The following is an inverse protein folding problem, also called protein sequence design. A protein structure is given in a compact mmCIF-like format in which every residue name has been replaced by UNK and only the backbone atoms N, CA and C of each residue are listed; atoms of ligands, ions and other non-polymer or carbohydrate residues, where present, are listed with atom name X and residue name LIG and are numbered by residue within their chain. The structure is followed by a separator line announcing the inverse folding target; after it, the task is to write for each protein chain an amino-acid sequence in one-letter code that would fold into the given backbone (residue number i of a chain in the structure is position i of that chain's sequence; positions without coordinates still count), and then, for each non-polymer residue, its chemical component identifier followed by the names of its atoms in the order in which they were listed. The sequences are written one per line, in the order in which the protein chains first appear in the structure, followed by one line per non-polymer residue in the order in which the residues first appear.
data_IF_272342705041
#
_entry.id   IF_272342705041
#
_cell.length_a   1.000
_cell.length_b   1.000
_cell.length_c   1.000
_cell.angle_alpha   90.00
_cell.angle_beta   90.00
_cell.angle_gamma   90.00
#
_symmetry.space_group_name_H-M   'P 1'
#
loop_
_entity.id
_entity.type
_entity.pdbx_description
1 polymer ?
#
# COMPACT_ATOMS: atom_id res chain seq x y z
N UNK A 1 -10.18 -10.34 9.17
CA UNK A 1 -8.95 -11.07 9.23
C UNK A 1 -8.57 -10.31 8.51
N UNK A 2 -6.79 -10.41 8.99
CA UNK A 2 -5.51 -9.70 8.70
C UNK A 2 -4.86 -10.77 7.15
N UNK A 3 -4.56 -9.74 6.03
CA UNK A 3 -3.91 -10.47 5.29
C UNK A 3 -2.71 -9.39 4.63
N UNK A 4 -2.24 -10.42 4.07
CA UNK A 4 -0.85 -10.09 3.21
C UNK A 4 -0.56 -10.72 1.78
N UNK A 5 -0.36 -10.23 0.96
CA UNK A 5 -0.63 -10.17 -0.67
C UNK A 5 1.32 -9.28 -0.96
N UNK A 6 1.92 -10.37 -1.60
CA UNK A 6 3.28 -9.56 -2.06
C UNK A 6 2.72 -9.70 -3.39
N UNK A 7 3.91 -7.97 -3.39
CA UNK A 7 3.54 -8.15 -4.88
C UNK A 7 4.91 -7.76 -6.08
N UNK A 8 4.71 -8.64 -6.82
CA UNK A 8 5.99 -8.64 -7.73
C UNK A 8 6.25 -8.05 -9.53
N UNK A 9 7.25 -8.00 -9.79
CA UNK A 9 7.51 -7.09 -10.68
C UNK A 9 7.34 -8.42 -11.89
N UNK A 10 8.06 -7.90 -13.15
CA UNK A 10 7.64 -9.01 -14.47
C UNK A 10 8.92 -9.78 -14.28
N UNK A 11 10.10 -9.71 -13.52
CA UNK A 11 11.22 -10.90 -13.15
C UNK A 11 10.40 -11.53 -11.94
N UNK A 12 9.40 -11.37 -11.13
CA UNK A 12 9.30 -12.04 -10.38
C UNK A 12 9.76 -12.22 -8.77
N UNK A 13 10.28 -10.38 -9.16
CA UNK A 13 11.57 -9.48 -7.76
C UNK A 13 10.08 -9.34 -7.22
N UNK A 14 10.33 -9.23 -5.40
CA UNK A 14 9.12 -8.99 -4.43
C UNK A 14 9.16 -7.33 -4.65
N UNK A 15 8.50 -6.66 -5.28
CA UNK A 15 8.45 -5.23 -4.63
C UNK A 15 8.09 -4.03 -3.46
N UNK A 16 7.34 -5.12 -2.74
CA UNK A 16 6.17 -4.81 -1.76
C UNK A 16 5.56 -5.64 -1.20
N UNK A 17 4.92 -5.08 -0.36
CA UNK A 17 3.24 -6.42 0.30
C UNK A 17 2.15 -4.95 0.27
N UNK A 18 1.10 -5.67 0.55
CA UNK A 18 0.37 -4.69 0.56
C UNK A 18 -0.71 -6.14 2.12
N UNK A 19 -0.94 -4.92 3.25
CA UNK A 19 -0.87 -5.83 4.53
C UNK A 19 -2.32 -5.54 5.17
N UNK A 20 -3.50 -5.96 4.65
CA UNK A 20 -5.12 -5.79 5.17
C UNK A 20 -5.20 -6.20 6.47
N UNK A 21 -5.27 -5.37 7.31
CA UNK A 21 -6.19 -5.15 8.77
C UNK A 21 -7.42 -5.52 8.93
N UNK A 22 -8.34 -5.05 7.80
CA UNK A 22 -9.32 -4.74 8.66
C UNK A 22 -9.70 -3.57 7.90
N UNK A 23 -9.80 -2.44 9.00
CA UNK A 23 -10.00 -0.95 9.24
C UNK A 23 -8.94 -0.39 8.56
N UNK A 24 -7.81 -1.08 8.10
CA UNK A 24 -6.68 -0.33 7.53
C UNK A 24 -5.93 -1.40 6.73
N UNK A 25 -5.70 -0.84 5.47
CA UNK A 25 -4.80 -1.78 4.61
C UNK A 25 -3.51 -0.74 4.09
N UNK A 26 -2.16 -1.59 4.75
CA UNK A 26 -1.11 -0.98 4.35
C UNK A 26 -0.11 -1.07 2.90
N UNK A 27 0.63 -0.30 2.57
CA UNK A 27 1.24 -0.74 1.22
C UNK A 27 2.80 -0.45 2.01
N UNK A 28 3.45 -1.48 1.93
CA UNK A 28 4.94 -1.43 2.25
C UNK A 28 5.76 -2.04 1.59
N UNK A 29 7.33 -1.29 1.07
CA UNK A 29 7.87 -1.77 -0.19
C UNK A 29 8.73 -2.83 0.48
N UNK A 30 9.90 -3.57 -0.37
CA UNK A 30 9.94 -4.40 0.47
C UNK A 30 11.00 -4.52 1.57
N UNK A 31 11.58 -4.02 1.96
CA UNK A 31 12.36 -2.91 2.72
C UNK A 31 11.42 -3.13 4.63
N UNK A 32 10.02 -3.57 4.20
CA UNK A 32 9.12 -3.36 5.66
C UNK A 32 8.50 -2.16 5.93
N UNK A 33 9.04 -1.22 4.74
CA UNK A 33 8.93 0.35 4.91
C UNK A 33 7.34 0.76 4.57
N UNK A 34 6.76 1.52 5.56
CA UNK A 34 5.10 1.49 5.22
C UNK A 34 5.61 3.05 4.24
N UNK A 35 4.89 2.33 2.85
CA UNK A 35 4.43 3.71 1.83
C UNK A 35 3.74 4.69 2.36
N UNK A 36 2.47 4.01 2.57
CA UNK A 36 0.90 4.90 2.77
C UNK A 36 -0.24 3.67 3.40
N UNK A 37 -1.25 3.99 3.30
CA UNK A 37 -2.05 2.92 3.54
C UNK A 37 -3.73 3.71 3.08
N UNK A 38 -4.42 2.53 3.39
CA UNK A 38 -6.00 2.68 2.70
C UNK A 38 -6.76 2.89 3.78
N UNK A 39 -7.88 3.51 3.84
CA UNK A 39 -8.88 3.20 4.90
C UNK A 39 -10.20 2.74 3.94
N UNK A 40 -10.24 1.67 4.44
CA UNK A 40 -11.72 1.68 3.37
C UNK A 40 -13.18 2.46 3.79
N UNK A 41 -13.55 2.42 5.30
CA UNK A 41 -14.36 3.64 5.57
C UNK A 41 -14.39 4.87 5.05
N UNK A 42 -13.15 5.62 4.64
CA UNK A 42 -13.13 6.50 4.21
C UNK A 42 -12.93 6.39 2.28
N UNK A 43 -13.14 5.67 2.27
CA UNK A 43 -12.53 5.10 0.58
C UNK A 43 -11.09 6.34 0.72
N UNK A 44 -10.27 6.57 1.14
CA UNK A 44 -8.99 7.00 0.70
C UNK A 44 -8.08 6.44 0.71
N UNK A 45 -6.94 6.74 -0.11
CA UNK A 45 -5.37 6.92 0.12
C UNK A 45 -4.75 7.17 0.85
N UNK A 46 -3.74 7.24 2.08
CA UNK A 46 -2.96 8.46 2.67
C UNK A 46 -1.61 7.55 2.41
N UNK A 47 -0.24 8.31 2.53
CA UNK A 47 0.54 8.67 2.33
C UNK A 47 1.06 8.12 3.69
N UNK A 48 2.67 7.76 4.04
CA UNK A 48 2.91 7.36 5.44
C UNK A 48 2.77 8.52 5.95
N UNK A 49 2.78 10.15 5.93
CA UNK A 49 2.70 10.96 6.89
C UNK A 49 1.00 11.54 7.37
N UNK A 50 0.51 10.71 6.62
CA UNK A 50 -1.24 11.03 6.45
C UNK A 50 -1.90 11.75 6.29
N UNK A 51 -1.37 12.43 4.65
CA UNK A 51 -1.40 13.29 3.87
C UNK A 51 -2.63 12.61 2.85
N UNK A 52 -3.63 12.81 2.48
CA UNK A 52 -4.37 12.47 1.86
C UNK A 52 -3.86 12.22 0.42
N UNK A 53 -3.79 10.93 -0.60
CA UNK A 53 -3.50 11.19 -2.20
C UNK A 53 -4.47 11.08 -2.82
N UNK A 54 -5.98 10.39 -2.81
CA UNK A 54 -6.42 9.70 -4.04
C UNK A 54 -7.65 9.48 -2.91
N UNK A 55 -8.86 9.24 -3.90
CA UNK A 55 -9.76 8.45 -3.64
C UNK A 55 -9.72 7.38 -3.92
N UNK A 56 -10.46 6.21 -3.61
CA UNK A 56 -10.00 4.49 -3.72
C UNK A 56 -8.77 4.01 -3.95
N UNK A 57 -8.61 2.72 -3.76
CA UNK A 57 -7.49 2.12 -2.97
C UNK A 57 -6.47 2.20 -4.30
N UNK A 58 -5.46 2.83 -4.06
CA UNK A 58 -4.43 3.10 -5.32
C UNK A 58 -2.97 2.56 -4.23
N UNK A 59 -3.18 1.72 -3.55
CA UNK A 59 -1.66 1.59 -2.93
C UNK A 59 -0.70 0.77 -3.44
N UNK A 60 -1.48 -0.76 -4.98
CA UNK A 60 -0.55 -0.91 -5.51
C UNK A 60 0.35 0.13 -6.20
N UNK A 61 0.06 1.13 -6.93
CA UNK A 61 0.72 2.21 -7.32
C UNK A 61 1.34 2.63 -6.74
N UNK A 62 1.28 2.86 -5.36
CA UNK A 62 2.58 3.52 -4.30
C UNK A 62 3.65 2.68 -4.46
N UNK A 63 3.97 1.21 -4.41
CA UNK A 63 4.74 0.07 -4.58
C UNK A 63 5.03 0.15 -6.12
N UNK A 64 4.30 0.13 -6.82
CA UNK A 64 4.61 0.63 -8.25
C UNK A 64 5.57 1.71 -8.82
N UNK A 65 5.24 2.71 -8.56
CA UNK A 65 5.72 3.91 -9.12
C UNK A 65 5.52 4.71 -7.91
N UNK A 66 6.72 4.15 -6.78
CA UNK A 66 7.31 5.56 -5.85
C UNK A 66 7.51 7.02 -6.31
N UNK A 67 6.67 7.55 -5.70
CA UNK A 67 7.26 8.66 -5.68
C UNK A 67 8.20 9.50 -4.78
N UNK A 68 9.46 10.57 -5.67
CA UNK A 68 10.26 10.99 -4.58
C UNK A 68 10.13 12.25 -3.94
#
# INVERSE_FOLDING_TARGET
MASKQELRDRGGNIIGKIEDRGSIIYAKDRGGNTLGYFLPRENKTRDRHGNMLTFGNTLATLIMSPRK
#
